data_IF_248445286267
#
_entry.id   IF_248445286267
#
_cell.length_a   1.000
_cell.length_b   1.000
_cell.length_c   1.000
_cell.angle_alpha   90.00
_cell.angle_beta   90.00
_cell.angle_gamma   90.00
#
_symmetry.space_group_name_H-M   'P 1'
#
loop_
_entity.id
_entity.type
_entity.pdbx_description
1 polymer ?
#
# COMPACT_ATOMS: atom_id res chain seq x y z
N UNK A 1 -10.86 4.04 -17.21
CA UNK A 1 -9.48 4.46 -16.38
C UNK A 1 -9.67 4.92 -15.06
N UNK A 2 -9.46 5.96 -14.59
CA UNK A 2 -9.69 6.45 -13.77
C UNK A 2 -10.82 6.09 -12.40
N UNK A 3 -11.69 6.00 -12.78
CA UNK A 3 -12.75 5.58 -11.67
C UNK A 3 -12.47 4.49 -11.19
N UNK A 4 -11.84 2.97 -12.08
CA UNK A 4 -11.72 2.26 -11.79
C UNK A 4 -10.39 2.19 -10.70
N UNK A 5 -9.30 2.80 -11.12
CA UNK A 5 -8.26 3.03 -10.54
C UNK A 5 -8.77 3.98 -8.77
N UNK A 6 -9.40 4.88 -8.73
CA UNK A 6 -10.11 5.78 -7.80
C UNK A 6 -10.50 4.86 -7.05
N UNK A 7 -11.52 3.51 -7.39
CA UNK A 7 -12.18 2.59 -6.43
C UNK A 7 -11.81 1.87 -6.09
N UNK A 8 -10.17 1.18 -6.47
CA UNK A 8 -9.31 0.38 -6.09
C UNK A 8 -8.00 0.98 -5.00
N UNK A 9 -8.54 2.12 -4.80
CA UNK A 9 -7.88 3.06 -4.16
C UNK A 9 -8.47 3.22 -2.69
N UNK A 10 -9.73 3.63 -3.18
CA UNK A 10 -10.21 3.91 -1.75
C UNK A 10 -10.23 2.78 -1.02
N UNK A 11 -10.77 1.43 -1.71
CA UNK A 11 -11.14 0.07 -0.95
C UNK A 11 -9.46 0.00 -0.68
N UNK A 12 -8.42 -0.01 -1.17
CA UNK A 12 -7.01 -0.21 -0.40
C UNK A 12 -7.00 0.72 1.06
N UNK A 13 -7.35 1.97 0.65
CA UNK A 13 -7.38 2.95 1.73
C UNK A 13 -8.06 2.11 3.53
N UNK A 14 -9.64 2.18 2.43
CA UNK A 14 -10.56 1.40 3.49
C UNK A 14 -9.34 0.06 4.35
N UNK A 15 -8.96 -0.76 3.73
CA UNK A 15 -8.23 -2.02 4.22
C UNK A 15 -7.50 -1.38 4.88
N UNK A 16 -6.54 -0.71 4.59
CA UNK A 16 -5.40 -0.38 5.55
C UNK A 16 -5.96 0.61 6.99
N UNK A 17 -6.76 1.30 7.21
CA UNK A 17 -7.18 1.89 7.72
C UNK A 17 -7.83 0.65 8.99
N UNK A 18 -8.57 -0.13 8.03
CA UNK A 18 -8.82 -0.97 9.26
C UNK A 18 -7.79 -2.06 10.08
N UNK A 19 -6.65 -2.37 8.90
CA UNK A 19 -5.36 -2.79 9.72
C UNK A 19 -4.99 -1.59 10.98
N UNK A 20 -4.61 -0.69 10.67
CA UNK A 20 -3.95 0.52 11.56
C UNK A 20 -4.70 0.58 12.35
N UNK A 21 -6.48 0.63 12.56
CA UNK A 21 -7.00 0.70 13.95
C UNK A 21 -7.06 -0.63 14.50
N UNK A 22 -7.33 -1.94 14.59
CA UNK A 22 -7.02 -3.09 14.89
C UNK A 22 -5.78 -3.05 15.50
N UNK A 23 -4.35 -3.12 14.82
CA UNK A 23 -3.31 -3.00 15.60
C UNK A 23 -2.91 -2.05 16.90
N UNK A 24 -3.14 -0.66 16.34
CA UNK A 24 -3.53 0.71 17.99
C UNK A 24 -4.48 -0.35 18.75
N UNK A 25 -5.47 -0.90 19.05
CA UNK A 25 -6.42 -1.50 19.82
C UNK A 25 -6.20 -3.07 20.76
N UNK A 26 -4.63 -3.40 20.14
CA UNK A 26 -4.29 -4.85 20.46
C UNK A 26 -3.68 -4.34 22.05
N UNK A 27 -3.93 -5.42 22.77
CA UNK A 27 -3.16 -5.19 24.31
C UNK A 27 -1.48 -5.71 23.97
N UNK A 28 -1.36 -6.17 22.90
CA UNK A 28 0.23 -7.15 22.68
C UNK A 28 0.88 -5.86 21.36
N UNK A 29 2.40 -5.98 21.31
CA UNK A 29 2.57 -5.89 20.01
C UNK A 29 3.04 -7.47 19.31
N UNK A 30 2.37 -7.16 17.85
CA UNK A 30 2.41 -7.74 16.55
C UNK A 30 4.05 -7.86 16.17
N UNK A 31 5.26 -8.00 16.35
CA UNK A 31 6.14 -7.62 15.61
C UNK A 31 5.99 -8.01 13.61
N UNK A 32 5.80 -9.32 13.98
CA UNK A 32 5.65 -9.69 12.35
C UNK A 32 4.31 -8.85 11.45
N UNK A 33 3.61 -8.48 11.83
CA UNK A 33 2.32 -7.93 11.85
C UNK A 33 2.82 -6.20 11.03
N UNK A 34 3.74 -5.42 12.08
CA UNK A 34 4.18 -4.52 12.04
C UNK A 34 5.12 -4.30 10.97
N UNK A 35 6.38 -4.84 10.67
CA UNK A 35 6.76 -5.32 10.05
C UNK A 35 6.78 -5.52 8.45
N UNK A 36 5.37 -5.99 8.04
CA UNK A 36 4.84 -6.69 7.03
C UNK A 36 4.45 -5.09 6.39
N UNK A 37 3.30 -4.06 8.20
CA UNK A 37 2.55 -3.28 7.13
C UNK A 37 3.60 -1.80 7.04
N UNK A 38 4.40 -2.08 7.62
CA UNK A 38 5.51 -0.99 7.37
C UNK A 38 6.05 -0.96 6.35
N UNK A 39 6.17 -2.12 5.95
CA UNK A 39 6.46 -2.53 4.49
C UNK A 39 5.56 -2.39 3.02
N UNK A 40 4.35 -2.36 3.51
CA UNK A 40 3.28 -2.46 2.46
C UNK A 40 3.05 -0.08 2.32
N UNK A 41 3.56 0.05 3.80
CA UNK A 41 3.31 1.52 3.43
C UNK A 41 4.76 2.01 2.58
N UNK A 42 5.61 1.74 3.07
CA UNK A 42 7.44 1.78 1.91
C UNK A 42 6.58 1.81 0.96
N UNK A 43 6.37 0.17 0.42
CA UNK A 43 6.51 0.11 -1.13
C UNK A 43 5.31 1.30 -1.79
N UNK A 44 4.23 1.43 -1.52
CA UNK A 44 2.89 2.63 -2.26
C UNK A 44 3.74 3.50 -2.40
N UNK A 45 4.47 3.97 -1.21
CA UNK A 45 4.97 5.95 -1.47
C UNK A 45 6.35 5.11 -2.28
N UNK A 46 7.25 4.42 -2.11
CA UNK A 46 8.42 3.99 -3.38
C UNK A 46 7.42 4.12 -4.56
N UNK A 47 6.32 3.37 -5.13
CA UNK A 47 6.04 3.13 -6.33
C UNK A 47 5.57 5.01 -6.51
N UNK A 48 5.05 5.11 -5.90
CA UNK A 48 4.54 6.33 -6.17
C UNK A 48 5.19 7.43 -6.70
N UNK A 49 6.92 7.39 -5.99
CA UNK A 49 7.70 8.15 -6.06
C UNK A 49 8.49 7.91 -7.65
N UNK A 50 8.49 6.61 -7.82
CA UNK A 50 9.07 6.15 -9.05
C UNK A 50 8.15 6.94 -10.13
N UNK A 51 6.69 6.25 -10.31
CA UNK A 51 5.80 7.44 -10.73
C UNK A 51 6.28 9.08 -11.35
N UNK A 52 6.49 9.47 -10.34
CA UNK A 52 6.34 10.78 -10.59
C UNK A 52 7.64 11.31 -10.54
N UNK A 53 8.53 10.28 -10.61
CA UNK A 53 9.87 10.83 -11.00
C UNK A 53 11.09 11.67 -9.72
N UNK A 54 10.27 11.05 -8.25
CA UNK A 54 11.04 11.30 -7.52
C UNK A 54 12.13 10.48 -6.40
N UNK A 55 13.19 10.58 -6.07
CA UNK A 55 13.63 10.13 -4.73
C UNK A 55 13.05 9.81 -3.54
N UNK A 56 12.48 8.15 -3.49
CA UNK A 56 11.36 8.18 -2.05
C UNK A 56 12.60 8.21 -0.60
N UNK A 57 11.50 8.80 -0.05
CA UNK A 57 11.98 9.21 1.34
C UNK A 57 12.75 7.83 2.19
N UNK A 58 12.04 6.45 2.17
CA UNK A 58 11.82 5.73 2.93
C UNK A 58 12.34 4.49 2.16
N UNK A 59 13.57 3.56 2.88
CA UNK A 59 13.25 1.94 2.33
C UNK A 59 12.55 1.21 2.58
N UNK A 60 12.67 0.02 1.73
CA UNK A 60 11.79 -0.71 1.38
C UNK A 60 11.48 -1.59 2.88
N UNK A 61 12.06 -1.38 3.68
CA UNK A 61 11.86 -2.50 4.61
C UNK A 61 11.98 -1.68 5.99
N UNK A 62 12.40 -0.49 6.09
CA UNK A 62 12.35 0.67 7.09
C UNK A 62 10.95 0.71 7.65
N UNK A 63 11.07 0.42 9.39
CA UNK A 63 10.31 0.22 10.66
C UNK A 63 9.78 1.82 10.92
N UNK A 64 8.31 1.90 10.64
CA UNK A 64 7.89 2.91 11.46
C UNK A 64 7.15 2.94 12.89
N UNK A 65 7.00 3.62 13.78
CA UNK A 65 6.11 3.26 14.96
C UNK A 65 5.06 4.07 14.54
N UNK A 66 4.00 2.80 14.59
CA UNK A 66 2.32 2.68 14.62
C UNK A 66 1.60 3.89 14.98
N UNK A 67 2.17 4.64 15.52
CA UNK A 67 1.44 6.23 15.42
C UNK A 67 1.83 7.13 14.65
N UNK A 68 2.56 7.03 13.61
CA UNK A 68 2.70 7.75 12.14
C UNK A 68 2.55 6.62 11.30
N UNK A 69 1.45 5.39 11.44
CA UNK A 69 1.06 4.43 10.15
C UNK A 69 0.03 5.97 9.56
N UNK A 70 -0.87 6.08 10.05
CA UNK A 70 -2.14 6.60 9.67
C UNK A 70 -1.70 7.94 8.82
N UNK A 71 -0.81 8.98 9.43
CA UNK A 71 -0.02 9.78 8.17
C UNK A 71 0.46 9.70 6.77
N UNK A 72 1.31 8.36 6.83
CA UNK A 72 2.06 8.01 5.60
C UNK A 72 1.01 7.44 5.22
N UNK A 73 0.07 6.58 5.51
CA UNK A 73 -0.80 6.19 5.02
C UNK A 73 -2.24 7.05 3.74
N UNK A 74 -2.16 8.28 4.65
CA UNK A 74 -3.06 9.00 3.72
C UNK A 74 -2.31 10.14 3.27
N UNK A 75 -0.67 10.14 2.94
CA UNK A 75 0.30 10.63 2.25
C UNK A 75 0.12 10.11 0.75
N UNK A 76 0.27 8.45 1.09
CA UNK A 76 0.08 7.83 0.26
C UNK A 76 -0.97 7.67 -1.00
N UNK A 77 -2.01 7.85 -0.16
CA UNK A 77 -3.42 7.87 -0.67
C UNK A 77 -3.62 9.36 -1.64
N UNK A 78 -3.10 10.37 -0.93
CA UNK A 78 -3.50 11.77 -1.58
C UNK A 78 -2.61 11.75 -3.02
N UNK A 79 -1.22 10.79 -2.90
CA UNK A 79 -0.12 11.14 -3.65
C UNK A 79 -0.96 10.38 -4.85
N UNK A 80 -1.30 9.08 -4.69
CA UNK A 80 -2.08 8.31 -5.79
C UNK A 80 -3.05 8.50 -6.06
N UNK A 81 -3.88 9.54 -5.21
CA UNK A 81 -5.25 9.93 -5.80
C UNK A 81 -5.26 11.65 -7.15
N UNK A 82 -3.87 12.01 -6.66
CA UNK A 82 -3.03 12.76 -7.58
C UNK A 82 -2.71 12.36 -8.92
N UNK A 83 -2.31 11.53 -8.45
CA UNK A 83 -2.09 10.69 -9.93
C UNK A 83 -2.82 9.89 -11.11
N UNK A 84 -3.51 9.64 -10.31
CA UNK A 84 -5.25 9.37 -11.07
C UNK A 84 -5.39 9.88 -11.79
N UNK A 85 -5.94 11.43 -10.90
CA UNK A 85 -6.67 12.51 -11.82
C UNK A 85 -5.61 13.27 -12.50
N UNK A 86 -4.51 13.21 -12.74
CA UNK A 86 -3.61 14.12 -13.53
C UNK A 86 -3.07 13.05 -14.89
N UNK A 87 -3.67 11.68 -14.72
CA UNK A 87 -3.12 10.47 -15.56
C UNK A 87 -4.14 11.02 -17.02
N UNK A 88 -3.66 11.55 -17.95
CA UNK A 88 -3.71 11.39 -19.67
C UNK A 88 -4.11 10.13 -19.87
N UNK A 89 -2.97 9.19 -19.47
CA UNK A 89 -2.44 8.26 -20.85
C UNK A 89 -2.09 6.91 -19.40
N UNK A 90 -2.99 5.88 -19.45
CA UNK A 90 -2.49 4.81 -18.28
C UNK A 90 -1.28 3.58 -18.84
N UNK A 91 -1.61 4.11 -20.19
CA UNK A 91 -0.66 3.22 -21.13
C UNK A 91 0.94 3.69 -20.89
N UNK A 92 0.84 4.69 -20.61
CA UNK A 92 2.27 5.61 -20.65
C UNK A 92 3.12 4.71 -19.92
N UNK A 93 4.79 4.51 -20.73
CA UNK A 93 5.32 4.37 -20.42
C UNK A 93 6.05 4.76 -19.41
N UNK A 94 6.75 4.24 -18.40
CA UNK A 94 7.66 4.85 -17.10
C UNK A 94 8.44 4.45 -16.95
N UNK A 95 10.16 4.58 -17.22
CA UNK A 95 10.99 3.94 -16.63
C UNK A 95 11.18 4.21 -15.20
N UNK A 96 11.85 3.23 -14.29
CA UNK A 96 12.59 3.70 -13.29
C UNK A 96 13.60 2.70 -12.30
N UNK A 97 14.63 2.90 -11.81
CA UNK A 97 15.74 1.80 -11.22
C UNK A 97 14.94 0.87 -9.55
N UNK A 98 15.21 0.11 -10.06
CA UNK A 98 14.60 -1.01 -9.04
C UNK A 98 15.77 -0.39 -7.41
N UNK A 99 15.79 -1.34 -6.87
CA UNK A 99 16.35 -0.67 -5.60
C UNK A 99 17.70 -1.29 -5.41
N UNK A 100 17.93 -2.48 -6.62
CA UNK A 100 19.16 -2.74 -7.14
C UNK A 100 19.95 -2.11 -8.19
N UNK A 101 19.50 -0.72 -8.15
CA UNK A 101 20.06 0.33 -9.29
C UNK A 101 19.43 -0.43 -10.83
N UNK A 102 18.51 -1.30 -11.03
CA UNK A 102 18.49 -1.87 -12.42
C UNK A 102 17.63 -0.69 -12.73
N UNK A 103 17.36 -0.62 -14.46
CA UNK A 103 16.29 0.25 -15.06
C UNK A 103 15.67 -1.34 -15.67
N UNK A 104 14.21 -0.70 -15.30
CA UNK A 104 13.06 -1.61 -15.56
C UNK A 104 11.98 -0.12 -16.46
N UNK A 105 11.26 -0.42 -17.00
CA UNK A 105 9.95 0.07 -17.46
C UNK A 105 8.87 -0.60 -17.59
N UNK A 106 7.57 0.07 -17.07
CA UNK A 106 6.34 -0.48 -16.77
C UNK A 106 5.32 0.46 -16.96
N UNK A 107 4.11 0.24 -17.11
CA UNK A 107 3.36 0.87 -17.77
C UNK A 107 2.58 1.79 -16.14
N UNK A 108 1.77 3.46 -16.91
CA UNK A 108 1.59 4.02 -15.49
C UNK A 108 0.36 2.51 -14.90
N UNK A 109 -0.89 2.08 -15.38
CA UNK A 109 -1.35 0.96 -15.08
C UNK A 109 -0.78 -0.13 -14.31
N UNK A 110 0.40 -0.95 -14.88
CA UNK A 110 0.76 -2.05 -14.15
C UNK A 110 1.21 -1.67 -12.72
N UNK A 111 1.82 -0.28 -13.04
CA UNK A 111 2.51 -0.01 -11.49
C UNK A 111 1.18 0.48 -10.31
N UNK A 112 0.16 1.01 -10.84
CA UNK A 112 -0.60 1.18 -9.84
C UNK A 112 -1.74 0.14 -9.74
N UNK A 113 -2.08 -0.61 -10.78
CA UNK A 113 -2.19 -2.65 -10.17
C UNK A 113 -1.37 -2.91 -9.31
N UNK A 114 0.04 -2.62 -9.54
CA UNK A 114 0.74 -3.52 -8.42
C UNK A 114 0.48 -2.94 -7.03
N UNK A 115 0.62 -1.66 -6.86
CA UNK A 115 0.49 -1.15 -5.26
C UNK A 115 -0.46 -1.72 -4.72
N UNK A 116 -1.74 -1.73 -5.44
CA UNK A 116 -3.02 -2.49 -4.69
C UNK A 116 -2.63 -4.15 -4.35
N UNK A 117 -2.26 -4.95 -5.57
CA UNK A 117 -2.13 -5.80 -5.38
C UNK A 117 -1.01 -5.98 -4.33
N UNK A 118 0.21 -5.69 -4.05
CA UNK A 118 0.95 -6.04 -3.40
C UNK A 118 0.28 -5.71 -1.29
N UNK A 119 -0.18 -4.72 -1.53
CA UNK A 119 -1.04 -4.24 -0.57
C UNK A 119 -1.84 -5.80 -0.01
N UNK A 120 -2.64 -6.13 -1.25
CA UNK A 120 -3.24 -7.12 -0.84
C UNK A 120 -2.85 -8.48 -0.44
N UNK A 121 -1.34 -9.34 -0.84
CA UNK A 121 -0.86 -10.21 -0.66
C UNK A 121 -0.15 -9.89 0.86
N UNK A 122 0.54 -9.04 0.90
CA UNK A 122 0.91 -8.24 2.47
C UNK A 122 -0.24 -8.70 3.61
N UNK A 123 -1.53 -8.02 3.28
CA UNK A 123 -2.69 -8.15 4.29
C UNK A 123 -3.07 -9.56 4.71
N UNK A 124 -2.95 -10.38 3.39
CA UNK A 124 -3.10 -11.51 3.81
C UNK A 124 -1.81 -12.40 4.70
N UNK A 125 -0.88 -12.01 4.41
CA UNK A 125 0.14 -12.67 5.29
C UNK A 125 -0.05 -11.96 6.71
N UNK A 126 -0.66 -10.51 7.34
CA UNK A 126 -1.01 -9.91 8.26
C UNK A 126 -1.92 -11.07 9.01
N UNK A 127 -3.10 -11.36 8.03
CA UNK A 127 -3.64 -12.20 8.59
C UNK A 127 -3.50 -13.57 9.04
N UNK A 128 -2.80 -14.14 8.67
CA UNK A 128 -2.09 -14.96 9.27
C UNK A 128 -1.27 -14.96 10.58
N UNK A 129 -0.85 -13.66 10.50
CA UNK A 129 -0.16 -13.36 11.65
C UNK A 129 -0.69 -13.32 12.74
N UNK A 130 -2.02 -12.83 12.26
CA UNK A 130 -2.92 -12.57 13.44
C UNK A 130 -3.55 -13.77 14.26
N UNK A 131 -3.74 -14.46 12.77
CA UNK A 131 -4.50 -16.04 13.36
C UNK A 131 -3.24 -16.94 14.56
N UNK A 132 -2.23 -16.82 14.22
CA UNK A 132 -0.93 -17.52 14.82
C UNK A 132 -0.87 -16.86 15.95
N UNK A 133 -1.15 -16.07 16.48
CA UNK A 133 -1.35 -14.73 17.82
C UNK A 133 -2.97 -15.06 18.65
N UNK A 134 -4.09 -15.36 17.73
CA UNK A 134 -5.16 -16.13 18.83
C UNK A 134 -6.13 -14.86 18.09
N UNK A 135 -5.62 -14.04 17.62
CA UNK A 135 -6.43 -12.83 16.91
C UNK A 135 -7.35 -13.08 15.82
N UNK A 136 -8.60 -12.79 15.91
CA UNK A 136 -9.42 -13.02 14.68
C UNK A 136 -8.86 -11.84 13.45
N UNK A 137 -8.72 -12.17 12.69
CA UNK A 137 -8.51 -11.45 11.65
C UNK A 137 -9.44 -10.58 11.03
N UNK A 138 -9.28 -9.17 10.43
CA UNK A 138 -10.62 -8.27 9.55
C UNK A 138 -10.95 -9.28 8.44
N UNK A 139 -12.06 -9.20 8.49
CA UNK A 139 -12.65 -9.61 6.86
C UNK A 139 -12.65 -8.20 5.81
N UNK A 140 -11.55 -8.69 4.71
CA UNK A 140 -10.94 -7.80 3.99
C UNK A 140 -11.18 -7.62 2.42
N UNK A 141 -11.86 -9.04 2.09
CA UNK A 141 -12.72 -9.47 0.80
C UNK A 141 -13.14 -7.87 -0.18
N UNK A 142 -12.38 -7.62 -1.16
CA UNK A 142 -13.53 -6.79 -1.80
C UNK A 142 -14.62 -6.64 -2.30
N UNK A 143 -15.08 -8.16 -2.56
CA UNK A 143 -16.50 -8.50 -2.71
C UNK A 143 -17.22 -7.60 -1.50
N UNK A 144 -16.53 -8.22 -0.04
CA UNK A 144 -17.64 -7.53 0.89
C UNK A 144 -17.29 -5.77 1.29
N UNK A 145 -16.31 -5.32 0.36
CA UNK A 145 -16.48 -3.55 0.74
C UNK A 145 -17.65 -3.15 -0.27
N UNK A 146 -17.72 -4.21 -1.40
CA UNK A 146 -18.87 -3.30 -2.64
C UNK A 146 -20.50 -3.78 -1.80
N UNK A 147 -20.62 -4.39 -0.51
CA UNK A 147 -21.64 -4.91 -0.70
C UNK A 147 -22.36 -3.77 0.11
#
# INVERSE_FOLDING_TARGET
MKPFFNELFDYNFYCNKKIIEHCASLDKRLDKSEELFSHVLNAHHIWNARIVGKVPDYEIWQRHPLKDWSDIHYENQRTSFEITTNAEDFEKRIDYDNSEGRLFTNTLQDMLFHIINHSTNHRGQIAVDFRNNGIEPIVLDYVNYKR
#
